data_IF_580141878079
#
_entry.id   IF_580141878079
#
_cell.length_a   1.000
_cell.length_b   1.000
_cell.length_c   1.000
_cell.angle_alpha   90.00
_cell.angle_beta   90.00
_cell.angle_gamma   90.00
#
_symmetry.space_group_name_H-M   'P 1'
#
loop_
_entity.id
_entity.type
_entity.pdbx_description
1 polymer ?
#
# COMPACT_ATOMS: atom_id res chain seq x y z
N UNK A 1 17.16 15.58 -1.87
CA UNK A 1 17.02 14.16 -1.39
C UNK A 1 15.29 14.10 -1.20
N UNK A 2 14.63 13.34 -1.80
CA UNK A 2 13.30 12.59 -1.93
C UNK A 2 12.92 11.37 -0.55
N UNK A 3 12.05 12.09 0.36
CA UNK A 3 12.50 11.65 1.73
C UNK A 3 10.65 10.69 1.38
N UNK A 4 10.17 10.23 2.37
CA UNK A 4 8.66 9.59 2.54
C UNK A 4 7.85 9.88 2.19
N UNK A 5 7.96 11.47 2.87
CA UNK A 5 7.20 13.09 2.90
C UNK A 5 6.73 13.15 1.59
N UNK A 6 7.64 13.03 0.11
CA UNK A 6 7.22 13.59 -1.15
C UNK A 6 6.75 11.94 -1.76
N UNK A 7 6.33 10.75 -1.21
CA UNK A 7 5.75 9.38 -2.16
C UNK A 7 4.12 9.56 -2.37
N UNK A 8 3.56 10.54 -1.61
CA UNK A 8 2.43 10.85 -1.98
C UNK A 8 2.43 11.44 -3.28
N UNK A 9 2.94 12.79 -3.87
CA UNK A 9 3.22 13.23 -4.96
C UNK A 9 3.46 12.30 -6.18
N UNK A 10 4.36 11.44 -6.02
CA UNK A 10 5.31 10.37 -6.82
C UNK A 10 3.89 9.67 -7.15
N UNK A 11 2.88 9.35 -6.26
CA UNK A 11 1.98 8.19 -6.63
C UNK A 11 0.75 8.81 -7.20
N UNK A 12 0.69 10.34 -6.69
CA UNK A 12 -0.26 11.19 -7.33
C UNK A 12 0.31 11.10 -8.79
N UNK A 13 0.99 11.27 -9.23
CA UNK A 13 2.07 11.91 -10.20
C UNK A 13 1.61 10.48 -11.55
N UNK A 14 1.67 9.42 -10.93
CA UNK A 14 1.37 8.03 -11.26
C UNK A 14 0.13 8.01 -11.46
N UNK A 15 -1.02 8.17 -10.86
CA UNK A 15 -2.68 8.34 -11.29
C UNK A 15 -2.99 9.34 -12.20
N UNK A 16 -2.54 10.50 -11.96
CA UNK A 16 -2.55 11.19 -12.99
C UNK A 16 -2.27 10.77 -14.61
N UNK A 17 -0.97 10.37 -14.58
CA UNK A 17 -0.43 9.95 -16.04
C UNK A 17 -1.07 8.78 -16.55
N UNK A 18 -1.71 7.92 -15.97
CA UNK A 18 -2.53 7.07 -16.20
C UNK A 18 -3.77 7.25 -16.05
N UNK A 19 -4.69 8.31 -16.13
CA UNK A 19 -5.82 8.31 -15.85
C UNK A 19 -6.19 8.26 -14.91
N UNK A 20 -5.66 7.44 -13.69
CA UNK A 20 -6.76 6.76 -12.12
C UNK A 20 -7.69 7.57 -11.75
N UNK A 21 -8.53 7.57 -11.12
CA UNK A 21 -9.15 8.66 -10.57
C UNK A 21 -8.86 8.23 -9.15
N UNK A 22 -8.36 9.36 -8.14
CA UNK A 22 -7.97 8.73 -6.96
C UNK A 22 -8.54 10.09 -5.88
N UNK A 23 -8.25 10.36 -4.97
CA UNK A 23 -8.42 10.74 -4.17
C UNK A 23 -7.62 10.65 -2.95
N UNK A 24 -7.57 11.16 -1.50
CA UNK A 24 -6.62 10.66 -0.59
C UNK A 24 -7.30 9.27 -0.06
N UNK A 25 -7.24 8.11 -0.62
CA UNK A 25 -7.65 6.83 -0.54
C UNK A 25 -6.87 5.95 -0.71
N UNK A 26 -5.63 6.21 -0.63
CA UNK A 26 -4.50 5.15 -0.86
C UNK A 26 -3.84 5.37 -0.22
N UNK A 27 -2.94 4.55 0.21
CA UNK A 27 -1.66 3.96 0.98
C UNK A 27 -0.94 3.42 0.37
N UNK A 28 0.53 3.15 1.19
CA UNK A 28 1.51 2.34 0.52
C UNK A 28 2.15 1.37 1.50
N UNK A 29 2.42 -0.01 1.39
CA UNK A 29 2.09 -0.81 2.21
C UNK A 29 3.60 -2.25 1.90
N UNK A 30 4.32 -2.22 3.20
CA UNK A 30 5.35 -3.25 2.40
C UNK A 30 4.85 -4.93 2.63
N UNK A 31 4.22 -5.08 1.94
CA UNK A 31 3.63 -7.08 2.26
C UNK A 31 4.76 -8.16 2.51
N UNK A 32 3.95 -9.28 3.11
CA UNK A 32 4.67 -10.26 3.25
C UNK A 32 4.41 -11.29 1.73
N UNK A 33 5.53 -11.87 1.56
CA UNK A 33 5.58 -13.06 0.33
C UNK A 33 4.75 -13.63 -0.01
N UNK A 34 3.33 -13.98 1.46
CA UNK A 34 2.12 -15.00 0.90
C UNK A 34 1.32 -13.70 0.09
N UNK A 35 1.60 -12.45 0.19
CA UNK A 35 0.42 -11.67 -0.46
C UNK A 35 0.82 -11.45 -1.89
N UNK A 36 2.25 -11.36 -2.47
CA UNK A 36 2.67 -11.21 -3.30
C UNK A 36 2.65 -12.64 -4.54
N UNK A 37 2.77 -13.68 -3.86
CA UNK A 37 2.45 -15.06 -4.22
C UNK A 37 1.28 -14.57 -4.83
N UNK A 38 -0.23 -15.02 -3.98
CA UNK A 38 -1.51 -14.90 -4.25
C UNK A 38 -1.73 -13.56 -5.61
N UNK A 39 -1.35 -12.46 -5.21
CA UNK A 39 -2.03 -11.36 -6.09
C UNK A 39 -0.99 -11.35 -7.15
N UNK A 40 0.18 -11.40 -7.36
CA UNK A 40 1.31 -11.35 -8.26
C UNK A 40 1.90 -12.49 -8.69
N UNK A 41 1.19 -13.34 -8.35
CA UNK A 41 2.32 -14.88 -8.84
C UNK A 41 3.78 -15.05 -9.17
N UNK A 42 4.00 -14.52 -8.44
CA UNK A 42 5.70 -14.15 -8.22
C UNK A 42 6.22 -14.61 -6.43
N UNK A 43 7.55 -14.79 -6.43
CA UNK A 43 7.91 -14.32 -5.04
C UNK A 43 8.32 -12.89 -4.60
N UNK A 44 8.58 -12.41 -3.36
CA UNK A 44 8.91 -11.45 -3.12
C UNK A 44 10.05 -10.80 -3.32
N UNK A 45 10.33 -10.33 -4.09
CA UNK A 45 12.19 -9.13 -4.45
C UNK A 45 12.64 -8.46 -3.39
N UNK A 46 13.65 -8.65 -2.68
CA UNK A 46 14.15 -8.44 -1.81
C UNK A 46 15.98 -8.16 -2.45
N UNK A 47 16.07 -7.28 -2.84
CA UNK A 47 17.64 -6.86 -3.11
C UNK A 47 18.73 -6.71 -2.46
N UNK A 48 19.09 -7.25 -1.48
CA UNK A 48 20.45 -6.88 -0.77
C UNK A 48 21.68 -5.75 -1.17
N UNK A 49 21.64 -5.35 -2.22
CA UNK A 49 23.18 -5.34 -2.67
C UNK A 49 22.05 -3.59 -3.35
N UNK A 50 21.19 -3.87 -3.61
CA UNK A 50 20.58 -2.25 -4.27
C UNK A 50 19.71 -1.62 -3.17
N UNK A 51 19.92 -2.45 -1.85
CA UNK A 51 18.89 -2.17 -0.75
C UNK A 51 17.45 -1.90 -1.52
N UNK A 52 16.56 -2.60 -2.59
CA UNK A 52 15.61 -2.93 -2.92
C UNK A 52 14.63 -3.53 -2.11
N UNK A 53 13.84 -2.94 -2.15
CA UNK A 53 12.39 -3.98 -1.08
C UNK A 53 11.13 -3.85 -2.36
N UNK A 54 10.95 -5.09 -2.54
CA UNK A 54 8.64 -5.06 -3.69
C UNK A 54 8.26 -4.88 -2.37
N UNK A 55 7.34 -3.45 -2.84
CA UNK A 55 6.18 -2.94 -2.32
C UNK A 55 4.81 -3.18 -2.60
N UNK A 56 4.05 -2.68 -2.39
CA UNK A 56 2.46 -2.36 -2.64
C UNK A 56 2.05 -0.83 -2.79
N UNK A 57 1.33 -0.43 -3.42
CA UNK A 57 0.56 0.53 -3.12
C UNK A 57 -1.20 0.33 -3.67
N UNK A 58 -1.92 0.58 -2.66
CA UNK A 58 -3.58 0.27 -2.52
C UNK A 58 -4.18 1.80 -2.65
N UNK A 59 -5.01 1.32 -3.76
CA UNK A 59 -6.21 2.07 -3.80
C UNK A 59 -7.56 1.88 -3.86
N UNK A 60 -8.34 2.53 -2.16
CA UNK A 60 -9.65 1.53 -1.89
C UNK A 60 -10.72 2.65 -2.64
N UNK A 61 -11.30 2.02 -3.26
CA UNK A 61 -12.69 2.88 -4.33
C UNK A 61 -13.59 1.61 -3.48
N UNK A 62 -15.00 2.45 -3.67
CA UNK A 62 -16.35 1.96 -3.18
C UNK A 62 -16.63 0.55 -3.72
N UNK A 63 -16.13 0.33 -5.00
CA UNK A 63 -16.32 -0.61 -5.21
C UNK A 63 -15.59 -1.80 -5.78
N UNK A 64 -14.13 -1.24 -5.73
CA UNK A 64 -13.17 -1.86 -5.54
C UNK A 64 -11.84 -1.87 -5.00
N UNK A 65 -11.38 -2.26 -4.63
CA UNK A 65 -9.66 -2.11 -4.55
C UNK A 65 -8.62 -2.15 -5.04
N UNK A 66 -7.50 -1.50 -6.17
CA UNK A 66 -6.93 -1.57 -7.17
C UNK A 66 -5.31 -1.93 -6.17
N UNK A 67 -4.61 -2.74 -6.55
CA UNK A 67 -3.43 -2.96 -6.03
C UNK A 67 -2.31 -3.04 -7.16
N UNK A 68 -1.42 -1.78 -6.42
CA UNK A 68 -0.38 -2.00 -7.89
C UNK A 68 1.49 -2.30 -7.26
N UNK A 69 1.88 -2.95 -8.00
CA UNK A 69 3.28 -3.10 -7.97
C UNK A 69 4.34 -1.73 -7.48
N UNK A 70 5.13 -1.76 -6.75
CA UNK A 70 6.09 -1.17 -6.60
C UNK A 70 7.27 -1.11 -6.23
N UNK A 71 8.54 -0.40 -6.31
CA UNK A 71 9.63 -0.62 -5.72
C UNK A 71 10.61 0.19 -4.32
N UNK A 72 10.71 -0.13 -3.36
CA UNK A 72 11.10 1.01 -2.50
C UNK A 72 12.72 0.41 -2.24
N UNK A 73 13.27 1.77 -2.61
CA UNK A 73 15.13 1.65 -1.90
C UNK A 73 15.03 2.30 -1.22
N UNK A 74 15.63 1.82 -0.21
CA UNK A 74 16.79 2.39 1.26
C UNK A 74 18.15 2.40 1.05
N UNK A 75 18.28 3.99 0.57
CA UNK A 75 20.00 3.96 0.82
C UNK A 75 20.12 5.52 1.44
N UNK A 76 21.77 5.39 2.13
CA UNK A 76 21.68 5.85 2.64
C UNK A 76 22.10 7.56 2.53
N UNK A 77 22.62 7.18 1.41
CA UNK A 77 23.06 8.25 0.55
C UNK A 77 21.88 9.10 -0.38
N UNK A 78 20.99 8.42 -0.59
CA UNK A 78 19.87 8.92 -1.27
C UNK A 78 18.41 9.11 -0.88
N UNK A 79 18.40 8.58 0.41
CA UNK A 79 17.11 8.68 1.07
C UNK A 79 15.84 7.65 0.69
N UNK A 80 15.03 6.96 1.12
CA UNK A 80 14.08 6.24 0.47
C UNK A 80 13.91 6.51 -0.73
N UNK A 81 13.53 6.09 -1.35
CA UNK A 81 12.83 5.97 -2.85
C UNK A 81 11.84 5.51 -3.41
N UNK A 82 10.82 5.92 -3.84
CA UNK A 82 10.08 5.13 -4.62
C UNK A 82 10.32 5.10 -5.90
N UNK A 83 10.07 3.74 -6.69
CA UNK A 83 9.83 3.99 -8.11
C UNK A 83 9.21 2.53 -8.55
N UNK A 84 9.49 2.53 -10.13
CA UNK A 84 8.27 1.50 -10.92
C UNK A 84 7.46 1.01 -10.58
N UNK A 85 6.63 1.73 -10.38
CA UNK A 85 4.43 2.29 -9.66
C UNK A 85 3.96 1.03 -11.00
N UNK A 86 3.31 0.13 -10.50
CA UNK A 86 2.48 -0.19 -11.97
C UNK A 86 2.50 -1.00 -12.39
N UNK A 87 3.73 -1.80 -12.49
CA UNK A 87 4.18 -2.71 -13.13
C UNK A 87 3.25 -4.43 -13.34
N UNK A 88 2.77 -4.29 -12.61
CA UNK A 88 1.81 -5.28 -11.86
C UNK A 88 0.65 -4.71 -11.33
N UNK A 89 -0.74 -4.59 -11.96
CA UNK A 89 -1.80 -3.83 -11.16
C UNK A 89 -3.11 -4.83 -11.22
N UNK A 90 -3.79 -5.18 -10.01
CA UNK A 90 -4.59 -6.18 -9.36
C UNK A 90 -5.84 -5.45 -9.34
N UNK A 91 -6.76 -5.71 -9.85
CA UNK A 91 -8.14 -4.90 -9.23
C UNK A 91 -8.78 -6.12 -8.68
N UNK A 92 -9.57 -5.49 -7.20
CA UNK A 92 -10.47 -6.84 -6.39
C UNK A 92 -11.38 -6.36 -5.70
N UNK A 93 -12.76 -6.53 -6.73
CA UNK A 93 -13.89 -6.36 -6.47
C UNK A 93 -14.23 -6.63 -4.43
N UNK A 94 -15.09 -5.41 -4.31
CA UNK A 94 -15.43 -5.16 -3.20
C UNK A 94 -16.04 -6.65 -2.98
N UNK A 95 -16.77 -7.23 -3.33
CA UNK A 95 -17.62 -8.56 -3.40
C UNK A 95 -16.75 -9.69 -2.91
N UNK A 96 -15.30 -9.45 -2.95
CA UNK A 96 -14.60 -10.86 -3.00
C UNK A 96 -13.64 -10.56 -1.76
N UNK A 97 -13.70 -9.53 -1.18
CA UNK A 97 -13.21 -8.95 0.06
C UNK A 97 -13.93 -9.01 1.81
N UNK A 98 -13.58 -9.93 2.07
CA UNK A 98 -14.19 -10.63 3.82
C UNK A 98 -13.92 -9.68 4.63
N UNK A 99 -12.96 -8.98 5.04
CA UNK A 99 -12.17 -8.31 5.73
C UNK A 99 -11.28 -7.47 4.88
N UNK A 100 -11.43 -6.18 5.73
CA UNK A 100 -10.57 -4.97 5.83
C UNK A 100 -10.30 -4.10 6.32
N UNK A 101 -9.38 -4.13 7.62
CA UNK A 101 -9.67 -3.63 8.55
C UNK A 101 -8.28 -3.11 8.73
N UNK A 102 -7.99 -1.47 9.36
CA UNK A 102 -6.46 -1.36 9.62
C UNK A 102 -6.78 -1.20 11.04
N UNK A 103 -5.48 -1.63 11.71
CA UNK A 103 -5.07 -2.04 12.81
C UNK A 103 -3.88 -0.83 13.11
N UNK A 104 -4.67 0.23 14.51
CA UNK A 104 -3.04 0.79 14.60
C UNK A 104 -2.30 0.36 15.94
N UNK A 105 -0.85 0.07 15.89
CA UNK A 105 0.17 -0.07 16.77
C UNK A 105 1.02 0.90 17.11
N UNK A 106 1.82 0.05 18.12
CA UNK A 106 2.39 1.45 18.47
C UNK A 106 3.26 2.47 17.83
N UNK A 107 3.83 1.63 16.50
CA UNK A 107 5.04 2.60 15.61
C UNK A 107 4.51 2.49 14.11
N UNK A 108 3.14 1.79 13.82
CA UNK A 108 2.97 0.94 12.80
C UNK A 108 1.68 0.97 12.76
N UNK A 109 0.53 1.03 11.66
CA UNK A 109 -0.46 0.58 11.25
C UNK A 109 -0.46 -0.54 10.73
N UNK A 110 -1.15 -1.64 11.18
CA UNK A 110 -1.18 -2.89 10.11
C UNK A 110 -2.81 -3.42 9.75
N UNK A 111 -2.61 -3.70 8.26
CA UNK A 111 -3.48 -4.21 7.55
C UNK A 111 -3.93 -5.37 7.60
N UNK A 112 -5.13 -5.81 7.54
CA UNK A 112 -5.94 -7.10 8.00
C UNK A 112 -6.39 -7.15 6.42
N UNK A 113 -6.35 -7.84 5.38
CA UNK A 113 -6.97 -8.34 4.42
C UNK A 113 -7.15 -9.21 4.18
N UNK A 114 -8.89 -9.95 3.57
CA UNK A 114 -9.23 -10.96 3.90
C UNK A 114 -9.86 -11.20 2.31
N UNK A 115 -9.53 -12.58 1.76
CA UNK A 115 -10.32 -12.74 0.72
C UNK A 115 -11.55 -13.66 0.92
N UNK A 116 -12.79 -13.99 0.04
CA UNK A 116 -13.85 -14.86 0.81
C UNK A 116 -12.93 -16.31 0.45
N UNK A 117 -12.38 -16.52 -0.26
CA UNK A 117 -11.82 -18.03 -0.62
C UNK A 117 -10.65 -18.38 -0.04
N UNK A 118 -10.43 -17.35 1.24
CA UNK A 118 -8.73 -17.85 1.87
C UNK A 118 -9.59 -17.83 3.17
N UNK A 119 -8.42 -18.83 4.16
CA UNK A 119 -8.65 -19.06 5.35
C UNK A 119 -8.20 -18.15 5.89
N UNK A 120 -7.15 -17.63 5.61
CA UNK A 120 -6.25 -16.18 6.88
C UNK A 120 -6.30 -15.00 5.55
N UNK A 121 -6.02 -13.85 6.83
CA UNK A 121 -6.31 -12.95 6.81
C UNK A 121 -4.48 -12.54 6.49
N UNK A 122 -4.45 -11.76 5.00
CA UNK A 122 -2.67 -11.40 4.85
C UNK A 122 -2.53 -10.04 5.90
N UNK A 123 -1.49 -9.69 6.60
CA UNK A 123 -1.13 -8.81 7.26
C UNK A 123 0.22 -7.76 6.66
N UNK A 124 -0.50 -6.76 6.30
CA UNK A 124 0.49 -6.20 6.05
C UNK A 124 0.35 -4.49 6.77
N UNK A 125 2.03 -4.04 6.57
CA UNK A 125 2.32 -3.34 7.52
C UNK A 125 2.22 -1.90 6.58
N UNK A 126 2.35 -1.05 7.31
CA UNK A 126 2.62 0.43 6.60
C UNK A 126 3.37 1.21 7.69
N UNK A 127 4.13 1.75 7.53
CA UNK A 127 5.50 2.39 8.39
C UNK A 127 4.65 3.75 8.55
N UNK A 128 4.35 4.37 9.09
CA UNK A 128 4.50 5.91 9.38
C UNK A 128 5.15 6.51 10.54
N UNK A 129 6.02 6.31 10.86
CA UNK A 129 7.38 7.02 11.09
C UNK A 129 7.94 7.87 10.89
N UNK A 130 8.35 7.94 9.53
CA UNK A 130 8.58 8.78 8.88
C UNK A 130 7.80 9.98 8.15
N UNK A 131 7.01 9.47 7.98
CA UNK A 131 6.22 10.47 7.23
C UNK A 131 4.75 10.61 8.31
N UNK A 132 4.01 11.41 9.08
CA UNK A 132 2.84 11.60 9.66
C UNK A 132 1.82 11.83 8.68
N UNK A 133 2.14 13.09 7.76
CA UNK A 133 1.07 14.03 7.33
C UNK A 133 0.42 13.63 6.18
N UNK A 134 1.59 13.02 4.84
CA UNK A 134 0.07 12.14 4.22
C UNK A 134 -1.08 11.17 4.72
N UNK A 135 0.44 10.33 5.05
CA UNK A 135 -0.32 8.81 4.88
C UNK A 135 -1.48 9.10 6.50
N UNK A 136 -1.43 9.56 7.43
CA UNK A 136 -2.63 9.84 8.82
C UNK A 136 -3.34 10.87 7.95
N UNK A 137 -3.54 11.65 7.45
CA UNK A 137 -4.45 12.33 6.32
C UNK A 137 -5.41 11.17 5.91
N UNK A 138 -4.65 10.45 4.71
CA UNK A 138 -5.71 9.47 3.78
C UNK A 138 -5.80 8.80 5.07
N UNK A 139 -5.26 7.81 5.90
CA UNK A 139 -6.25 6.97 7.18
C UNK A 139 -7.58 7.99 7.48
N UNK A 140 -7.47 9.02 7.89
CA UNK A 140 -8.38 9.78 8.13
C UNK A 140 -9.65 9.67 7.17
N UNK A 141 -9.28 10.04 5.79
CA UNK A 141 -9.97 9.88 4.90
C UNK A 141 -10.83 8.38 4.42
N UNK A 142 -9.92 7.52 4.76
CA UNK A 142 -10.49 6.36 4.36
C UNK A 142 -11.68 6.12 5.85
N UNK A 143 -11.45 6.42 6.57
CA UNK A 143 -12.11 5.89 8.24
C UNK A 143 -13.43 6.97 7.74
N UNK A 144 -13.63 8.01 7.43
CA UNK A 144 -14.51 9.15 7.32
C UNK A 144 -15.38 8.62 6.40
N UNK A 145 -14.74 8.03 5.11
CA UNK A 145 -15.24 7.97 3.92
C UNK A 145 -15.68 6.15 4.19
N UNK A 146 -15.78 5.43 5.01
CA UNK A 146 -16.03 4.22 5.22
C UNK A 146 -15.72 3.05 4.72
N UNK A 147 -14.75 3.42 3.64
CA UNK A 147 -13.88 2.70 2.77
C UNK A 147 -13.17 1.59 3.56
N UNK A 148 -12.68 1.41 4.76
CA UNK A 148 -11.77 0.57 5.32
C UNK A 148 -12.53 0.98 7.01
N UNK A 149 -12.53 -0.56 7.33
CA UNK A 149 -12.57 -1.08 8.86
C UNK A 149 -11.63 -0.23 9.62
N UNK A 150 -11.79 -0.07 11.28
CA UNK A 150 -10.48 0.48 11.81
C UNK A 150 -10.43 0.28 13.39
N UNK A 151 -9.57 -0.10 14.06
CA UNK A 151 -9.60 -0.73 15.57
C UNK A 151 -8.26 0.45 15.71
N UNK A 152 -8.87 0.14 16.91
CA UNK A 152 -7.34 1.19 17.86
C UNK A 152 -6.77 0.40 18.44
#
# INVERSE_FOLDING_TARGET
>A
MRTIKEWNKIIENYFNENNIEYDRNYLCFFPENNFIKVFFDKNLIYDFNKDLRESIIVLFKKDNIEIFSCDVTLKISSGIQLSNIGKIRKIVPREKVKVLKLVKKIMRYKLYFKLDNESKAFRIDIFFRFNKNWVVKNINYLIENRLIDFKK
#
